data_IF_153249488129
#
_entry.id   IF_153249488129
#
_cell.length_a   1.000
_cell.length_b   1.000
_cell.length_c   1.000
_cell.angle_alpha   90.00
_cell.angle_beta   90.00
_cell.angle_gamma   90.00
#
_symmetry.space_group_name_H-M   'P 1'
#
loop_
_entity.id
_entity.type
_entity.pdbx_description
1 polymer ?
#
# COMPACT_ATOMS: atom_id res chain seq x y z
N UNK A 1 -29.45 -34.74 -15.81
CA UNK A 1 -28.19 -34.65 -15.06
C UNK A 1 -28.05 -35.41 -13.97
N UNK A 2 -26.59 -36.25 -13.73
CA UNK A 2 -26.25 -36.98 -12.81
C UNK A 2 -25.81 -36.56 -11.88
N UNK A 3 -26.59 -36.77 -10.41
CA UNK A 3 -25.50 -35.81 -9.65
C UNK A 3 -24.16 -36.06 -9.22
N UNK A 4 -23.33 -36.95 -9.93
CA UNK A 4 -21.91 -36.93 -9.59
C UNK A 4 -21.72 -35.91 -10.78
N UNK A 5 -22.40 -35.32 -11.45
CA UNK A 5 -21.45 -34.16 -12.43
C UNK A 5 -21.82 -32.99 -11.96
N UNK A 6 -22.91 -32.73 -10.89
CA UNK A 6 -22.36 -31.11 -10.08
C UNK A 6 -21.62 -31.23 -8.72
N UNK A 7 -21.34 -32.40 -8.40
CA UNK A 7 -20.34 -32.70 -7.32
C UNK A 7 -18.67 -32.19 -8.16
N UNK A 8 -18.54 -32.34 -9.56
CA UNK A 8 -16.87 -32.14 -9.82
C UNK A 8 -16.98 -30.53 -10.38
N UNK A 9 -17.78 -29.96 -10.20
CA UNK A 9 -18.01 -28.48 -10.20
C UNK A 9 -17.55 -27.62 -8.92
N UNK A 10 -17.47 -27.86 -7.94
CA UNK A 10 -17.37 -27.55 -6.38
C UNK A 10 -15.77 -27.24 -5.96
N UNK A 11 -15.46 -26.30 -5.63
CA UNK A 11 -14.03 -26.24 -5.01
C UNK A 11 -14.23 -27.81 -3.62
N UNK A 12 -12.79 -28.32 -3.66
CA UNK A 12 -12.67 -29.81 -2.84
C UNK A 12 -13.24 -29.68 -1.32
N UNK A 13 -13.08 -28.60 -0.45
CA UNK A 13 -14.11 -28.20 0.28
C UNK A 13 -15.62 -28.29 0.42
N UNK A 14 -16.55 -27.60 -0.51
CA UNK A 14 -17.68 -27.75 -0.45
C UNK A 14 -18.00 -29.30 -1.12
N UNK A 15 -17.42 -30.27 -2.02
CA UNK A 15 -17.10 -31.35 -2.15
C UNK A 15 -17.46 -31.91 -0.72
N UNK A 16 -16.50 -32.12 0.23
CA UNK A 16 -16.35 -32.75 1.37
C UNK A 16 -17.55 -32.72 2.10
N UNK A 17 -17.94 -31.44 2.27
CA UNK A 17 -19.04 -31.36 3.22
C UNK A 17 -20.44 -31.64 2.61
N UNK A 18 -20.75 -31.76 1.06
CA UNK A 18 -21.79 -32.30 0.63
C UNK A 18 -21.69 -34.05 0.48
N UNK A 19 -20.76 -34.68 0.83
CA UNK A 19 -20.29 -36.17 0.73
C UNK A 19 -20.59 -36.75 2.53
N UNK A 20 -20.26 -35.51 3.15
CA UNK A 20 -20.47 -35.88 4.98
C UNK A 20 -22.11 -35.76 5.05
N UNK A 21 -22.40 -35.00 4.45
CA UNK A 21 -24.19 -35.14 4.81
C UNK A 21 -24.62 -36.20 3.98
N UNK A 22 -24.63 -36.67 3.07
CA UNK A 22 -24.87 -37.91 2.19
C UNK A 22 -25.11 -39.09 3.00
N UNK A 23 -23.92 -39.63 3.24
CA UNK A 23 -23.48 -40.48 4.45
C UNK A 23 -24.15 -40.02 5.71
N UNK A 24 -24.55 -39.09 6.02
CA UNK A 24 -25.14 -39.21 7.68
C UNK A 24 -27.21 -39.23 6.84
N UNK A 25 -27.63 -38.81 5.80
CA UNK A 25 -28.47 -39.30 5.35
C UNK A 25 -29.08 -40.08 4.99
N UNK A 26 -27.55 -41.25 4.22
CA UNK A 26 -27.80 -42.40 4.60
C UNK A 26 -28.01 -43.36 5.82
N UNK A 27 -27.13 -43.19 6.83
CA UNK A 27 -26.90 -43.22 8.19
C UNK A 27 -28.29 -43.09 8.75
N UNK A 28 -28.87 -42.43 8.37
CA UNK A 28 -30.29 -42.07 9.37
C UNK A 28 -30.88 -43.47 8.81
N UNK A 29 -31.41 -42.98 7.43
CA UNK A 29 -32.65 -44.05 7.14
C UNK A 29 -32.07 -45.46 7.35
N UNK A 30 -30.79 -46.42 7.01
CA UNK A 30 -30.21 -47.29 7.82
C UNK A 30 -30.90 -47.54 9.69
N UNK A 31 -30.56 -46.26 10.44
CA UNK A 31 -30.77 -46.76 11.89
C UNK A 31 -32.42 -46.44 12.07
N UNK A 32 -33.42 -45.63 11.00
CA UNK A 32 -34.72 -46.23 11.08
C UNK A 32 -35.53 -47.31 10.61
N UNK A 33 -34.93 -47.90 9.51
CA UNK A 33 -35.50 -49.26 9.25
C UNK A 33 -34.85 -50.48 9.84
N UNK A 34 -34.23 -50.27 10.77
CA UNK A 34 -32.97 -51.50 11.45
C UNK A 34 -32.81 -51.69 12.82
N UNK A 35 -32.97 -50.42 13.52
CA UNK A 35 -32.52 -50.54 14.72
C UNK A 35 -33.72 -50.45 15.94
N UNK A 36 -33.89 -51.31 16.57
CA UNK A 36 -34.51 -51.34 18.19
C UNK A 36 -35.10 -50.34 18.58
N UNK A 37 -36.16 -49.99 18.83
CA UNK A 37 -36.64 -48.88 19.30
C UNK A 37 -35.90 -48.49 20.42
N UNK A 38 -35.92 -49.61 21.87
CA UNK A 38 -35.08 -48.11 22.93
C UNK A 38 -33.21 -48.06 22.33
N UNK A 39 -32.82 -48.70 21.33
CA UNK A 39 -31.59 -47.83 20.97
C UNK A 39 -31.40 -46.73 19.87
N UNK A 40 -33.07 -46.46 19.59
CA UNK A 40 -33.00 -45.09 18.25
C UNK A 40 -33.07 -43.90 19.08
N UNK A 41 -33.59 -44.26 20.45
CA UNK A 41 -33.65 -42.51 21.26
C UNK A 41 -32.67 -42.30 21.50
N UNK A 42 -31.80 -43.29 22.17
CA UNK A 42 -29.98 -42.77 22.90
C UNK A 42 -29.31 -42.12 21.49
N UNK A 43 -29.33 -42.99 20.27
CA UNK A 43 -28.56 -42.37 19.07
C UNK A 43 -28.96 -41.81 18.31
N UNK A 44 -30.19 -41.15 18.49
CA UNK A 44 -30.85 -40.18 17.88
C UNK A 44 -30.47 -38.79 18.52
N UNK A 45 -30.74 -39.15 19.42
CA UNK A 45 -30.36 -37.49 21.37
C UNK A 45 -28.52 -37.31 20.98
N UNK A 46 -27.79 -38.48 20.32
CA UNK A 46 -26.12 -38.21 20.69
C UNK A 46 -25.73 -37.74 19.25
N UNK A 47 -26.06 -38.21 18.11
CA UNK A 47 -26.07 -37.45 16.73
C UNK A 47 -26.67 -35.48 16.61
N UNK A 48 -27.93 -35.91 17.38
CA UNK A 48 -28.74 -34.61 17.29
C UNK A 48 -27.31 -33.46 17.89
N UNK A 49 -27.06 -33.85 19.27
CA UNK A 49 -25.47 -32.91 19.67
C UNK A 49 -24.58 -33.18 19.00
N UNK A 50 -24.09 -34.01 18.26
CA UNK A 50 -22.89 -34.10 17.11
C UNK A 50 -23.40 -33.36 16.36
N UNK A 51 -24.30 -33.21 15.56
CA UNK A 51 -25.01 -32.24 14.41
C UNK A 51 -24.98 -30.95 15.34
N UNK A 52 -25.62 -30.40 15.59
CA UNK A 52 -25.23 -29.12 16.60
C UNK A 52 -23.66 -28.52 16.34
N UNK A 53 -23.18 -29.34 17.09
CA UNK A 53 -21.65 -29.30 17.54
C UNK A 53 -20.74 -29.15 15.95
N UNK A 54 -21.14 -29.96 14.85
CA UNK A 54 -20.45 -30.14 13.90
C UNK A 54 -21.15 -28.57 13.11
N UNK A 55 -22.53 -28.46 13.19
CA UNK A 55 -22.55 -26.93 12.52
C UNK A 55 -22.27 -25.99 12.92
N UNK A 56 -21.86 -25.82 14.47
CA UNK A 56 -21.05 -25.11 14.76
C UNK A 56 -19.88 -24.85 14.49
N UNK A 57 -18.79 -25.91 14.28
CA UNK A 57 -17.96 -25.70 13.72
C UNK A 57 -17.70 -25.49 12.10
N UNK A 58 -18.99 -25.85 11.68
CA UNK A 58 -18.62 -26.01 10.14
C UNK A 58 -18.82 -24.16 9.88
N UNK A 59 -19.51 -23.88 10.57
CA UNK A 59 -19.63 -22.24 10.75
C UNK A 59 -18.59 -21.41 11.34
N UNK A 60 -17.88 -22.05 12.26
CA UNK A 60 -16.63 -21.30 12.70
C UNK A 60 -15.40 -21.26 11.24
N UNK A 61 -16.02 -22.43 10.81
CA UNK A 61 -14.88 -22.59 9.62
C UNK A 61 -15.06 -21.72 8.98
N UNK A 62 -16.72 -21.52 8.48
CA UNK A 62 -16.82 -20.52 7.38
C UNK A 62 -16.60 -18.93 7.66
N UNK A 63 -16.80 -18.66 9.03
CA UNK A 63 -16.07 -17.11 9.30
C UNK A 63 -14.55 -17.37 9.21
N UNK A 64 -13.82 -18.33 9.59
CA UNK A 64 -12.77 -18.53 9.51
C UNK A 64 -11.93 -18.46 7.85
N UNK A 65 -12.64 -18.82 7.01
CA UNK A 65 -12.47 -18.29 5.76
C UNK A 65 -13.57 -17.61 4.56
N UNK A 66 -14.30 -16.57 5.31
CA UNK A 66 -14.94 -15.18 4.19
C UNK A 66 -13.56 -15.11 3.58
N UNK A 67 -13.25 -15.17 2.49
CA UNK A 67 -12.91 -14.85 1.37
C UNK A 67 -13.53 -13.30 1.56
N UNK A 68 -13.22 -12.17 1.57
CA UNK A 68 -13.79 -10.98 0.86
C UNK A 68 -13.71 -11.19 -0.18
N UNK A 69 -14.86 -11.05 -0.52
CA UNK A 69 -15.30 -10.27 -2.47
C UNK A 69 -14.25 -9.09 -2.51
N UNK A 70 -13.26 -9.29 -3.52
CA UNK A 70 -12.47 -8.24 -3.92
C UNK A 70 -12.71 -8.33 -5.45
N UNK A 71 -12.35 -7.36 -5.94
CA UNK A 71 -11.72 -6.99 -7.39
C UNK A 71 -10.31 -6.84 -7.55
N UNK A 72 -9.82 -8.10 -8.53
CA UNK A 72 -8.71 -7.97 -9.16
C UNK A 72 -8.91 -8.11 -10.63
N UNK A 73 -7.46 -7.28 -11.48
CA UNK A 73 -7.07 -8.21 -12.46
C UNK A 73 -5.96 -8.72 -12.51
N UNK A 74 -5.66 -10.23 -13.27
CA UNK A 74 -4.32 -10.28 -13.26
C UNK A 74 -3.94 -10.60 -14.71
N UNK A 75 -2.90 -10.50 -15.24
CA UNK A 75 -2.03 -10.85 -16.29
C UNK A 75 -1.03 -11.55 -16.46
N UNK A 76 -0.68 -12.53 -17.21
CA UNK A 76 0.73 -13.74 -16.45
C UNK A 76 -0.08 -15.01 -15.80
N UNK A 77 1.50 -15.29 -14.70
CA UNK A 77 0.95 -16.76 -14.31
C UNK A 77 -0.24 -16.34 -12.71
N UNK A 78 -1.33 -16.95 -12.53
CA UNK A 78 -1.82 -16.79 -11.53
C UNK A 78 -1.48 -17.58 -9.80
N UNK A 79 -0.53 -18.21 -10.45
CA UNK A 79 0.12 -19.15 -8.88
C UNK A 79 1.44 -18.19 -8.28
N UNK A 80 1.82 -18.41 -7.18
CA UNK A 80 3.05 -17.73 -6.62
C UNK A 80 4.12 -17.67 -7.12
N UNK A 81 5.17 -16.80 -7.19
CA UNK A 81 6.24 -16.97 -8.12
C UNK A 81 7.48 -17.79 -6.93
N UNK A 82 7.81 -18.67 -6.79
CA UNK A 82 8.91 -18.99 -6.24
C UNK A 82 10.52 -18.59 -6.77
N UNK A 83 10.68 -17.33 -6.16
CA UNK A 83 12.26 -17.11 -5.86
C UNK A 83 13.18 -18.08 -5.03
N UNK A 84 13.89 -18.44 -5.66
CA UNK A 84 14.97 -19.54 -5.48
C UNK A 84 15.99 -18.92 -4.43
N UNK A 85 16.22 -17.90 -3.99
CA UNK A 85 16.78 -16.97 -2.73
C UNK A 85 15.99 -16.00 -2.37
N UNK A 86 15.19 -15.84 -1.47
CA UNK A 86 14.68 -14.36 -1.75
C UNK A 86 15.95 -13.19 -1.19
N UNK A 87 17.03 -13.69 -0.65
CA UNK A 87 18.02 -12.44 -0.56
C UNK A 87 18.66 -11.74 -1.29
N UNK A 88 18.35 -12.21 -3.09
CA UNK A 88 18.60 -10.91 -3.92
C UNK A 88 17.25 -10.17 -4.37
N UNK A 89 16.71 -9.83 -3.39
CA UNK A 89 15.65 -8.81 -3.26
C UNK A 89 16.40 -7.64 -2.64
N UNK A 90 16.63 -6.60 -3.46
CA UNK A 90 17.39 -5.48 -3.02
C UNK A 90 16.55 -4.02 -2.87
N UNK A 91 15.16 -4.91 -2.35
CA UNK A 91 14.04 -3.32 -2.39
C UNK A 91 14.56 -2.42 -3.21
N UNK A 92 14.02 -1.00 -2.52
CA UNK A 92 14.36 0.50 -2.85
C UNK A 92 12.68 1.11 -2.91
N UNK A 93 12.74 2.10 -3.10
CA UNK A 93 11.14 3.17 -4.01
C UNK A 93 11.21 3.92 -4.43
N UNK A 94 9.91 3.94 -5.29
CA UNK A 94 10.22 4.44 -6.26
C UNK A 94 8.59 5.70 -6.35
N UNK A 95 9.27 7.12 -5.82
CA UNK A 95 8.93 8.51 -5.86
C UNK A 95 8.30 8.86 -7.06
N UNK A 96 7.18 8.76 -7.66
CA UNK A 96 6.59 9.26 -9.22
C UNK A 96 5.70 10.17 -8.86
N UNK A 97 5.99 11.83 -9.20
CA UNK A 97 5.18 12.84 -8.77
C UNK A 97 3.98 12.93 -9.22
N UNK A 98 3.14 11.94 -10.25
CA UNK A 98 1.92 12.15 -10.90
C UNK A 98 2.25 12.56 -12.38
N UNK A 99 1.14 13.00 -12.86
CA UNK A 99 0.78 12.75 -14.89
C UNK A 99 1.55 11.77 -15.66
N UNK A 100 2.12 12.17 -16.36
CA UNK A 100 2.88 10.68 -17.68
C UNK A 100 3.74 9.91 -16.84
N UNK A 101 3.72 8.73 -17.07
CA UNK A 101 5.11 7.74 -16.56
C UNK A 101 6.45 8.12 -16.98
N UNK A 102 7.41 7.52 -16.58
CA UNK A 102 8.83 7.76 -16.67
C UNK A 102 9.68 6.49 -17.08
N UNK A 103 8.59 5.70 -18.50
CA UNK A 103 9.40 4.39 -18.70
C UNK A 103 10.87 3.86 -18.05
N UNK A 104 12.04 4.64 -17.81
CA UNK A 104 13.26 4.06 -17.60
C UNK A 104 13.58 3.74 -15.54
N UNK A 105 12.23 4.89 -15.35
CA UNK A 105 12.21 4.56 -13.68
C UNK A 105 11.36 3.45 -13.58
N UNK A 106 10.45 3.19 -14.16
CA UNK A 106 9.53 2.02 -14.15
C UNK A 106 10.56 0.56 -14.40
N UNK A 107 10.97 0.39 -15.33
CA UNK A 107 12.19 -0.37 -15.79
C UNK A 107 12.56 -0.62 -14.37
N UNK A 108 13.33 0.32 -14.07
CA UNK A 108 14.11 0.13 -12.77
C UNK A 108 13.53 -1.06 -11.62
N UNK A 109 12.09 -0.22 -11.81
CA UNK A 109 11.45 -0.71 -10.43
C UNK A 109 11.02 -2.47 -10.88
N UNK A 110 10.32 -2.46 -11.92
CA UNK A 110 10.36 -4.27 -12.57
C UNK A 110 11.15 -4.93 -12.74
N UNK A 111 12.67 -4.59 -12.50
CA UNK A 111 13.92 -5.05 -12.64
C UNK A 111 14.29 -5.94 -11.33
N UNK A 112 13.60 -4.96 -10.21
CA UNK A 112 13.96 -5.47 -8.86
C UNK A 112 12.90 -6.62 -8.18
N UNK A 113 11.99 -6.61 -8.89
CA UNK A 113 11.03 -7.81 -8.99
C UNK A 113 11.51 -9.03 -8.93
N UNK A 114 12.70 -9.26 -9.95
CA UNK A 114 13.34 -10.45 -10.36
C UNK A 114 12.99 -11.17 -11.24
N UNK A 115 11.71 -11.14 -11.91
CA UNK A 115 11.25 -11.91 -13.17
C UNK A 115 10.26 -12.44 -12.16
N UNK A 116 9.50 -12.24 -10.78
CA UNK A 116 8.67 -12.06 -9.78
C UNK A 116 7.19 -11.65 -10.28
N UNK A 117 6.09 -11.75 -9.07
CA UNK A 117 5.08 -11.06 -9.28
C UNK A 117 4.89 -9.61 -8.75
N UNK A 118 3.74 -8.80 -9.40
CA UNK A 118 3.98 -7.63 -9.33
C UNK A 118 2.24 -7.30 -9.09
N UNK A 119 2.17 -6.76 -7.43
CA UNK A 119 1.07 -6.25 -7.21
C UNK A 119 1.43 -4.81 -7.39
N UNK A 120 0.12 -4.29 -8.01
CA UNK A 120 -0.91 -2.72 -7.88
C UNK A 120 -1.46 -2.79 -7.49
N UNK A 121 -1.57 -1.82 -6.46
CA UNK A 121 -2.88 -1.33 -5.63
C UNK A 121 -3.52 -0.39 -6.07
N UNK A 122 -4.60 0.03 -6.06
CA UNK A 122 -5.89 0.62 -6.66
C UNK A 122 -6.43 1.45 -5.25
N UNK A 123 -6.35 2.53 -5.66
CA UNK A 123 -7.31 3.44 -4.32
C UNK A 123 -8.65 3.01 -4.51
N UNK A 124 -9.67 2.86 -3.74
CA UNK A 124 -10.98 2.78 -3.95
C UNK A 124 -11.85 3.30 -3.69
N UNK A 125 -12.05 4.60 -4.31
CA UNK A 125 -12.87 5.66 -4.04
C UNK A 125 -13.86 5.70 -5.29
N UNK A 126 -14.82 5.25 -4.88
CA UNK A 126 -16.38 4.84 -5.58
C UNK A 126 -16.95 5.62 -6.11
N UNK A 127 -16.48 7.19 -5.94
CA UNK A 127 -17.60 8.25 -6.17
C UNK A 127 -17.63 8.24 -7.53
N UNK A 128 -16.68 8.36 -8.35
CA UNK A 128 -17.31 8.72 -9.91
C UNK A 128 -15.62 8.59 -10.93
N UNK A 129 -16.23 7.18 -11.08
CA UNK A 129 -15.56 6.92 -12.45
C UNK A 129 -16.43 5.21 -13.19
N UNK A 130 -17.38 5.12 -14.06
CA UNK A 130 -18.17 3.82 -14.10
C UNK A 130 -17.36 2.91 -14.36
N UNK A 131 -15.76 3.13 -15.11
CA UNK A 131 -15.11 2.04 -15.24
C UNK A 131 -13.92 1.78 -14.40
N UNK A 132 -14.17 2.42 -13.12
CA UNK A 132 -13.12 2.16 -12.32
C UNK A 132 -12.96 0.80 -11.75
N UNK A 133 -13.98 -0.44 -11.45
CA UNK A 133 -13.53 -1.37 -11.17
C UNK A 133 -13.56 -2.28 -12.67
N UNK A 134 -13.16 -1.45 -13.50
CA UNK A 134 -13.05 -2.45 -14.95
C UNK A 134 -12.14 -2.00 -15.44
N UNK A 135 -10.97 -1.63 -14.92
CA UNK A 135 -9.66 -0.71 -15.27
C UNK A 135 -8.51 -1.61 -14.79
N UNK A 136 -8.09 -2.08 -14.94
CA UNK A 136 -6.32 -3.07 -14.51
C UNK A 136 -5.05 -2.05 -14.59
N UNK A 137 -5.16 -0.62 -14.48
CA UNK A 137 -4.43 0.53 -14.13
C UNK A 137 -3.42 0.23 -15.03
N UNK A 138 -1.97 -0.79 -14.75
CA UNK A 138 -0.47 -0.67 -14.63
C UNK A 138 -0.18 -2.46 -15.44
N UNK A 139 -1.35 -3.31 -15.45
CA UNK A 139 -1.01 -4.67 -15.67
C UNK A 139 -0.19 -4.54 -16.83
N UNK A 140 -1.27 -3.96 -18.28
CA UNK A 140 -1.06 -3.69 -19.33
C UNK A 140 0.70 -3.26 -19.68
N UNK A 141 0.78 -2.11 -18.96
CA UNK A 141 2.41 -1.66 -19.44
C UNK A 141 3.22 -1.85 -18.54
N UNK A 142 3.04 -2.70 -16.89
CA UNK A 142 3.95 -3.67 -16.62
C UNK A 142 4.53 -4.60 -17.12
N UNK A 143 3.60 -5.28 -17.24
CA UNK A 143 3.76 -6.68 -18.17
C UNK A 143 4.06 -7.01 -19.42
N UNK A 144 4.24 -6.51 -20.46
CA UNK A 144 3.71 -6.00 -21.69
C UNK A 144 4.98 -4.91 -22.14
N UNK A 145 4.27 -3.64 -22.14
CA UNK A 145 5.04 -2.54 -22.89
C UNK A 145 6.34 -1.90 -22.38
N UNK A 146 6.59 -2.64 -21.48
CA UNK A 146 7.87 -1.85 -20.62
C UNK A 146 9.16 -2.90 -21.07
N UNK A 147 8.54 -3.74 -21.39
CA UNK A 147 9.90 -4.97 -22.03
C UNK A 147 10.93 -5.73 -21.19
N UNK A 148 10.28 -5.67 -19.58
CA UNK A 148 10.66 -5.82 -18.63
C UNK A 148 9.95 -7.27 -18.37
N UNK A 149 10.70 -8.54 -18.32
CA UNK A 149 9.88 -9.78 -17.57
C UNK A 149 9.50 -9.73 -15.97
N UNK A 150 8.05 -10.04 -16.16
CA UNK A 150 7.64 -10.37 -14.95
C UNK A 150 6.80 -11.53 -14.80
N UNK A 151 6.42 -12.34 -13.73
CA UNK A 151 6.09 -13.59 -13.62
C UNK A 151 4.10 -13.10 -13.89
N UNK A 152 3.98 -12.30 -13.33
CA UNK A 152 2.50 -11.60 -13.39
C UNK A 152 2.08 -10.03 -12.64
N UNK A 153 1.59 -9.30 -13.21
CA UNK A 153 0.89 -8.38 -12.59
C UNK A 153 -1.00 -8.38 -12.69
N UNK A 154 -0.88 -8.29 -10.75
CA UNK A 154 -2.26 -8.59 -10.51
C UNK A 154 -2.49 -6.90 -9.96
N UNK A 155 -3.64 -5.66 -10.27
CA UNK A 155 -4.18 -5.07 -9.54
C UNK A 155 -4.99 -5.49 -8.80
N UNK A 156 -5.39 -4.84 -7.58
CA UNK A 156 -6.22 -5.37 -6.48
C UNK A 156 -6.47 -4.38 -6.13
N UNK A 157 -8.30 -3.78 -6.66
CA UNK A 157 -8.94 -3.07 -6.17
C UNK A 157 -9.64 -2.62 -4.35
N UNK A 158 -8.75 -1.42 -3.82
CA UNK A 158 -8.76 -1.55 -2.44
C UNK A 158 -10.41 -0.46 -2.15
N UNK A 159 -11.29 -0.89 -2.31
CA UNK A 159 -12.29 0.07 -2.26
C UNK A 159 -13.24 -0.45 -0.66
N UNK A 160 -12.85 -1.58 0.31
CA UNK A 160 -12.96 -1.46 1.47
C UNK A 160 -12.15 -1.74 3.04
N UNK A 161 -12.61 -1.58 4.33
CA UNK A 161 -11.58 -2.13 4.89
C UNK A 161 -11.78 -3.47 4.90
N UNK A 162 -12.61 -4.04 4.51
CA UNK A 162 -13.01 -5.83 4.69
C UNK A 162 -12.42 -6.44 3.65
N UNK A 163 -12.16 -5.62 2.33
CA UNK A 163 -10.92 -5.89 1.44
C UNK A 163 -9.60 -5.99 1.91
N UNK A 164 -9.22 -4.77 2.55
CA UNK A 164 -7.86 -5.01 3.35
C UNK A 164 -7.48 -5.66 4.65
N UNK A 165 -8.56 -6.35 5.19
CA UNK A 165 -8.41 -7.33 6.38
C UNK A 165 -8.98 -8.83 6.11
N UNK A 166 -8.94 -8.86 4.41
CA UNK A 166 -8.57 -10.41 3.40
C UNK A 166 -7.30 -11.07 3.92
N UNK A 167 -7.35 -12.13 4.46
CA UNK A 167 -6.49 -12.72 4.29
C UNK A 167 -5.68 -13.18 3.23
N UNK A 168 -6.76 -13.40 1.96
CA UNK A 168 -6.42 -13.49 0.68
C UNK A 168 -5.11 -12.41 -0.22
N UNK A 169 -5.95 -11.50 -0.18
CA UNK A 169 -5.19 -10.17 -0.45
C UNK A 169 -3.67 -10.06 0.92
N UNK A 170 -3.71 -10.23 1.95
CA UNK A 170 -2.48 -10.30 2.81
C UNK A 170 -1.79 -11.34 2.22
N UNK A 171 -2.04 -12.50 1.71
CA UNK A 171 -1.35 -13.65 1.41
C UNK A 171 -0.40 -13.11 -0.45
N UNK A 172 -1.48 -12.68 -0.96
CA UNK A 172 -0.90 -12.02 -2.48
C UNK A 172 0.26 -11.28 -1.88
N UNK A 173 0.06 -9.92 -0.96
CA UNK A 173 0.61 -9.11 -0.70
C UNK A 173 2.30 -9.72 -0.26
N UNK A 174 2.08 -10.25 0.73
CA UNK A 174 3.31 -11.01 1.36
C UNK A 174 3.79 -12.11 0.09
N UNK A 175 3.36 -12.57 -1.22
CA UNK A 175 3.60 -13.38 -1.91
C UNK A 175 4.52 -12.33 -3.21
N UNK A 176 4.26 -10.82 -3.55
CA UNK A 176 4.98 -10.57 -4.05
C UNK A 176 6.06 -10.18 -3.90
N UNK A 177 7.10 -9.37 -5.50
CA UNK A 177 8.46 -9.33 -5.61
C UNK A 177 8.29 -7.50 -5.81
N UNK A 178 6.70 -7.23 -6.34
CA UNK A 178 7.20 -5.81 -6.10
C UNK A 178 6.06 -5.14 -6.17
N UNK A 179 5.28 -4.37 -4.85
CA UNK A 179 4.09 -3.79 -4.80
C UNK A 179 4.05 -1.82 -5.54
N UNK A 180 3.45 -1.92 -6.46
CA UNK A 180 2.91 -0.54 -7.05
C UNK A 180 1.51 -0.07 -6.36
N UNK A 181 1.84 1.34 -5.82
CA UNK A 181 0.10 2.32 -5.71
C UNK A 181 -0.18 3.10 -6.63
N UNK A 182 -1.06 3.41 -6.75
CA UNK A 182 -2.22 4.17 -8.52
C UNK A 182 -1.52 5.45 -7.72
N UNK A 183 -2.37 6.67 -8.56
CA UNK A 183 -2.52 7.62 -7.99
C UNK A 183 -4.17 7.64 -7.59
N UNK A 184 -4.55 8.49 -7.51
CA UNK A 184 -5.82 8.52 -6.76
C UNK A 184 -6.01 9.96 -5.60
N UNK A 185 -6.82 9.12 -4.91
CA UNK A 185 -6.76 10.32 -3.09
C UNK A 185 -6.14 9.42 -2.11
N UNK A 186 -5.28 9.62 -1.57
CA UNK A 186 -4.34 8.79 -0.37
C UNK A 186 -5.15 8.84 0.51
N UNK A 187 -5.99 9.81 1.11
CA UNK A 187 -7.21 9.44 2.30
C UNK A 187 -7.65 7.92 2.27
N UNK A 188 -7.88 7.49 1.09
CA UNK A 188 -8.44 6.14 0.79
C UNK A 188 -7.20 4.96 1.24
N UNK A 189 -6.12 5.16 0.79
CA UNK A 189 -5.04 4.18 1.14
C UNK A 189 -4.83 4.18 2.67
N UNK A 190 -4.86 5.47 3.38
CA UNK A 190 -4.03 5.58 4.35
C UNK A 190 -5.74 4.80 5.43
N UNK A 191 -6.79 5.19 5.13
CA UNK A 191 -8.44 4.73 5.80
C UNK A 191 -8.54 3.09 5.41
N UNK A 192 -7.91 2.75 4.68
CA UNK A 192 -8.35 0.79 4.51
C UNK A 192 -6.64 -0.01 4.93
N UNK A 193 -5.97 0.41 4.70
CA UNK A 193 -4.96 -0.08 5.27
C UNK A 193 -4.27 0.18 6.61
N UNK A 194 -4.61 1.55 7.31
CA UNK A 194 -4.08 1.46 8.60
C UNK A 194 -4.89 0.37 9.60
N UNK A 195 -4.25 -0.03 10.93
CA UNK A 195 -4.69 -1.47 11.45
C UNK A 195 -5.77 -2.35 10.89
N UNK A 196 -4.62 -3.27 9.77
CA UNK A 196 -5.09 -4.48 8.79
C UNK A 196 -4.24 -5.43 8.83
N UNK A 197 -4.71 -6.47 8.33
CA UNK A 197 -3.96 -7.40 7.98
C UNK A 197 -3.40 -6.83 6.53
N UNK A 198 -3.51 -5.87 5.46
CA UNK A 198 -3.14 -5.53 4.37
C UNK A 198 -1.61 -4.95 5.52
N UNK A 199 -1.54 -3.85 6.14
CA UNK A 199 -0.62 -3.36 6.35
C UNK A 199 0.61 -4.29 7.32
N UNK A 200 -0.22 -5.37 8.11
CA UNK A 200 0.95 -6.59 8.60
C UNK A 200 1.55 -7.04 7.27
N UNK A 201 0.96 -7.43 6.29
CA UNK A 201 1.65 -7.68 4.82
C UNK A 201 2.51 -7.01 4.34
N UNK A 202 2.12 -5.35 4.30
CA UNK A 202 3.63 -4.89 3.31
C UNK A 202 4.68 -4.36 4.66
N UNK A 203 4.15 -4.25 6.06
CA UNK A 203 5.42 -4.34 6.52
C UNK A 203 6.49 -5.76 6.56
N UNK A 204 5.74 -6.62 6.77
CA UNK A 204 6.55 -8.16 6.11
C UNK A 204 7.27 -7.91 4.60
N UNK A 205 6.62 -7.29 3.73
CA UNK A 205 6.86 -7.58 2.60
C UNK A 205 7.94 -6.36 2.39
N UNK A 206 8.12 -4.92 2.95
CA UNK A 206 9.39 -4.34 3.24
C UNK A 206 10.17 -4.39 3.82
N UNK A 207 9.99 -4.93 5.35
CA UNK A 207 11.21 -5.04 6.51
C UNK A 207 11.36 -6.52 6.63
N UNK A 208 10.97 -7.40 5.49
CA UNK A 208 11.33 -8.96 6.08
C UNK A 208 12.00 -9.13 4.66
N UNK A 209 11.07 -9.44 3.44
CA UNK A 209 11.03 -10.05 2.23
C UNK A 209 12.10 -9.21 1.84
N UNK A 210 12.10 -7.65 1.32
CA UNK A 210 12.82 -6.80 0.76
C UNK A 210 12.35 -6.50 -0.19
N UNK A 211 11.27 -6.18 -0.61
CA UNK A 211 10.25 -5.79 -1.96
C UNK A 211 10.42 -4.40 -2.12
N UNK A 212 10.57 -3.78 -3.60
CA UNK A 212 10.74 -2.68 -3.85
C UNK A 212 9.22 -2.28 -3.90
N UNK A 213 8.66 -0.95 -3.05
CA UNK A 213 7.56 -0.33 -3.84
C UNK A 213 7.62 0.68 -4.08
N UNK A 214 6.60 1.17 -4.97
CA UNK A 214 6.78 2.25 -5.77
C UNK A 214 5.48 3.28 -5.89
N UNK A 215 5.34 4.19 -6.07
CA UNK A 215 3.84 4.96 -6.35
C UNK A 215 4.10 6.31 -6.96
N UNK A 216 2.58 6.52 -7.34
CA UNK A 216 2.34 8.00 -8.36
C UNK A 216 1.16 8.68 -7.55
N UNK A 217 1.51 9.85 -7.79
CA UNK A 217 0.90 10.89 -7.03
C UNK A 217 -0.15 10.60 -5.78
N UNK A 218 -0.72 9.88 -5.64
CA UNK A 218 -1.21 9.40 -4.18
C UNK A 218 -0.58 8.42 -3.61
N UNK A 219 0.07 7.43 -4.56
CA UNK A 219 0.81 6.29 -3.76
C UNK A 219 2.23 6.48 -3.75
N UNK A 220 2.57 8.00 -4.36
CA UNK A 220 4.10 8.67 -3.98
C UNK A 220 3.51 8.93 -2.53
N UNK A 221 2.91 9.77 -2.61
CA UNK A 221 2.05 10.83 -1.03
C UNK A 221 2.15 9.83 0.30
N UNK A 222 2.12 8.74 -0.13
CA UNK A 222 2.27 7.60 1.16
C UNK A 222 3.31 6.87 1.70
N UNK A 223 4.50 7.25 1.04
CA UNK A 223 5.78 6.40 0.73
C UNK A 223 6.26 7.15 2.37
N UNK A 224 6.51 7.79 2.40
CA UNK A 224 7.13 8.99 3.54
C UNK A 224 6.64 8.30 5.22
N UNK A 225 7.94 8.28 6.19
CA UNK A 225 7.23 7.67 7.36
C UNK A 225 5.98 8.65 7.89
N UNK A 226 6.14 10.08 7.44
CA UNK A 226 4.87 10.66 7.77
C UNK A 226 3.86 10.92 6.39
N UNK A 227 2.73 11.06 6.56
CA UNK A 227 2.08 10.94 5.52
C UNK A 227 0.99 12.42 5.89
N UNK A 228 0.77 12.99 4.51
CA UNK A 228 -0.55 14.28 4.29
C UNK A 228 -1.20 13.69 3.72
N UNK A 229 -2.65 13.32 4.93
CA UNK A 229 -3.55 12.48 4.45
C UNK A 229 -4.81 12.63 3.67
N UNK A 230 -4.61 13.99 4.03
CA UNK A 230 -6.10 14.90 2.97
C UNK A 230 -7.28 14.60 3.42
N UNK A 231 -7.77 13.53 4.66
CA UNK A 231 -8.79 13.02 4.96
C UNK A 231 -10.22 14.30 4.65
N UNK A 232 -9.82 15.44 5.11
CA UNK A 232 -11.08 15.95 4.73
C UNK A 232 -10.70 16.75 3.10
N UNK A 233 -9.54 17.85 3.51
CA UNK A 233 -9.16 17.75 1.51
C UNK A 233 -7.90 18.27 1.33
N UNK A 234 -7.43 18.16 0.18
CA UNK A 234 -6.00 19.17 0.18
C UNK A 234 -5.61 20.45 0.79
N UNK A 235 -4.98 20.99 1.66
CA UNK A 235 -4.42 22.30 1.34
C UNK A 235 -3.47 22.79 0.69
N UNK A 236 -4.20 23.77 -0.05
CA UNK A 236 -2.79 25.03 -0.58
C UNK A 236 -1.92 25.66 0.39
N UNK A 237 -1.14 26.23 -0.01
CA UNK A 237 0.21 26.90 0.45
C UNK A 237 -0.20 28.10 1.11
N UNK A 238 -0.95 28.82 0.98
CA UNK A 238 -1.20 29.99 1.66
C UNK A 238 -2.14 29.86 2.64
N UNK A 239 -3.02 28.75 2.68
CA UNK A 239 -4.11 28.00 3.69
C UNK A 239 -2.84 27.48 5.17
N UNK A 240 -1.93 26.79 4.41
CA UNK A 240 -1.26 25.44 4.82
C UNK A 240 -0.31 26.54 6.03
N UNK A 241 0.20 27.67 5.37
CA UNK A 241 0.85 28.70 6.08
C UNK A 241 0.23 29.91 6.73
N UNK A 242 -0.74 29.52 6.44
CA UNK A 242 -1.93 30.94 7.71
C UNK A 242 -1.90 29.71 9.01
N UNK A 243 -2.31 28.75 8.79
CA UNK A 243 -2.95 27.85 9.90
C UNK A 243 -2.55 26.94 9.89
N UNK A 244 -1.49 26.31 9.56
CA UNK A 244 -0.37 25.03 9.93
C UNK A 244 -1.59 23.90 10.57
N UNK A 245 -2.50 24.30 11.81
CA UNK A 245 -3.45 23.58 12.22
C UNK A 245 -4.88 23.71 11.59
N UNK A 246 -5.04 24.11 10.68
CA UNK A 246 -5.86 23.62 9.78
C UNK A 246 -6.51 22.43 9.34
N UNK A 247 -7.84 22.29 9.66
CA UNK A 247 -8.86 20.81 10.07
C UNK A 247 -8.57 19.52 8.72
N UNK A 248 -8.05 20.42 7.53
CA UNK A 248 -7.59 20.02 6.63
C UNK A 248 -6.31 19.38 6.28
N UNK A 249 -5.24 19.94 7.48
CA UNK A 249 -3.41 19.60 7.35
C UNK A 249 -3.80 18.68 8.61
N UNK A 250 -4.33 17.10 8.38
CA UNK A 250 -3.64 15.94 8.91
C UNK A 250 -2.43 15.24 8.67
N UNK A 251 -1.79 15.27 9.43
CA UNK A 251 -0.08 14.72 9.14
C UNK A 251 -0.93 12.78 9.83
N UNK A 252 -0.51 11.68 9.28
CA UNK A 252 -0.65 10.30 9.47
C UNK A 252 1.00 9.74 9.70
N UNK A 253 1.17 8.71 10.61
CA UNK A 253 2.61 7.98 10.25
C UNK A 253 2.41 6.71 10.28
N UNK A 254 3.44 5.78 9.86
CA UNK A 254 4.47 4.70 9.83
C UNK A 254 2.64 3.88 8.88
N UNK A 255 2.52 4.25 7.91
CA UNK A 255 1.93 3.63 6.88
C UNK A 255 2.38 2.55 6.20
N UNK A 256 3.11 3.14 5.15
CA UNK A 256 4.58 2.25 4.94
C UNK A 256 5.82 2.66 5.89
N UNK A 257 6.46 1.01 5.99
CA UNK A 257 7.68 1.07 6.89
C UNK A 257 8.85 1.42 5.74
N UNK A 258 9.30 2.02 5.53
CA UNK A 258 10.82 2.54 4.74
C UNK A 258 11.46 2.64 5.87
N UNK A 259 12.51 1.79 6.06
CA UNK A 259 13.59 2.21 7.00
C UNK A 259 14.58 3.39 6.19
N UNK A 260 14.38 3.30 4.88
CA UNK A 260 15.20 4.41 4.05
C UNK A 260 14.45 5.84 4.21
N UNK A 261 13.18 6.02 4.29
CA UNK A 261 12.46 6.97 4.12
C UNK A 261 12.17 7.47 5.76
N UNK A 262 12.55 6.82 6.92
CA UNK A 262 12.62 7.46 8.04
C UNK A 262 12.39 9.06 8.20
N UNK A 263 11.96 9.57 9.49
CA UNK A 263 11.73 10.85 9.28
C UNK A 263 11.79 11.71 8.00
N UNK A 264 10.70 11.47 7.29
CA UNK A 264 10.63 11.47 5.98
C UNK A 264 9.00 12.27 5.28
N UNK A 265 8.93 13.04 4.98
CA UNK A 265 7.14 13.38 4.51
C UNK A 265 7.22 13.51 3.01
N UNK A 266 6.52 12.69 1.88
CA UNK A 266 6.46 13.10 0.71
C UNK A 266 5.39 14.50 0.35
N UNK A 267 5.86 14.80 -0.98
CA UNK A 267 4.88 15.38 -1.86
C UNK A 267 4.88 15.21 -3.34
N UNK A 268 3.68 15.13 -4.17
CA UNK A 268 3.53 15.35 -5.31
C UNK A 268 3.16 16.79 -6.26
N UNK A 269 3.12 16.73 -7.84
CA UNK A 269 2.63 17.57 -8.39
C UNK A 269 3.01 18.78 -8.06
N UNK A 270 4.44 19.09 -7.71
CA UNK A 270 5.19 20.13 -6.30
C UNK A 270 5.03 21.15 -6.97
N UNK A 271 5.85 21.41 -8.27
CA UNK A 271 5.63 22.95 -8.84
C UNK A 271 4.54 23.19 -9.76
N UNK A 272 4.09 22.06 -9.77
CA UNK A 272 2.30 23.11 -10.83
C UNK A 272 1.40 23.02 -9.93
N UNK A 273 1.80 22.68 -8.83
CA UNK A 273 0.58 22.98 -7.79
C UNK A 273 0.72 23.98 -6.38
N UNK A 274 2.59 24.60 -6.68
CA UNK A 274 2.78 25.69 -6.16
C UNK A 274 2.84 24.97 -4.47
N UNK A 275 3.16 23.96 -4.54
CA UNK A 275 3.13 23.37 -2.80
C UNK A 275 4.36 22.65 -2.02
N UNK A 276 5.44 24.22 -2.38
CA UNK A 276 6.79 24.33 -1.30
C UNK A 276 6.09 24.90 -0.11
N UNK A 277 5.29 25.90 0.15
CA UNK A 277 5.28 26.21 1.41
C UNK A 277 4.01 25.19 2.17
N UNK A 278 3.29 24.58 2.05
CA UNK A 278 2.30 23.57 1.88
C UNK A 278 3.32 22.56 3.04
N UNK A 279 4.69 21.91 2.25
CA UNK A 279 5.29 20.78 2.40
C UNK A 279 6.35 21.54 3.56
N UNK A 280 6.15 22.39 3.91
CA UNK A 280 7.07 23.21 4.74
C UNK A 280 6.10 23.40 6.38
N UNK A 281 4.78 23.92 5.73
CA UNK A 281 4.41 23.53 7.42
C UNK A 281 4.16 21.76 7.11
N UNK A 282 3.77 21.60 6.64
CA UNK A 282 3.99 19.80 7.20
C UNK A 282 5.30 19.44 7.80
N UNK A 283 6.49 19.56 7.52
CA UNK A 283 7.91 19.37 8.31
C UNK A 283 7.30 20.09 9.63
N UNK A 284 6.69 21.58 9.43
CA UNK A 284 7.21 22.13 11.03
C UNK A 284 6.08 21.51 11.69
N UNK A 285 4.82 21.03 11.45
CA UNK A 285 3.58 20.31 12.14
C UNK A 285 4.54 18.75 12.67
N UNK A 286 5.22 18.01 12.02
CA UNK A 286 5.78 16.94 11.86
C UNK A 286 6.87 17.12 13.01
N UNK A 287 7.68 18.51 13.42
CA UNK A 287 8.62 18.90 14.13
C UNK A 287 7.98 19.05 15.79
N UNK A 288 6.47 20.14 15.64
CA UNK A 288 6.10 20.32 16.48
C UNK A 288 5.57 19.41 17.17
N UNK A 289 4.86 18.22 16.87
CA UNK A 289 3.64 17.38 17.24
C UNK A 289 4.78 16.39 17.75
N UNK A 290 5.96 15.58 17.22
CA UNK A 290 6.60 14.64 17.75
C UNK A 290 7.64 15.07 18.17
N UNK A 291 7.40 16.14 19.27
CA UNK A 291 8.50 16.02 20.56
C UNK A 291 8.47 15.28 21.44
N UNK A 292 7.44 14.32 21.55
CA UNK A 292 7.62 13.10 22.20
C UNK A 292 8.78 12.23 21.91
N UNK A 293 8.90 12.26 20.48
CA UNK A 293 9.79 10.97 20.28
C UNK A 293 11.48 11.45 19.78
N UNK A 294 11.89 12.35 20.54
CA UNK A 294 13.17 13.18 20.31
C UNK A 294 13.75 13.30 18.76
N UNK A 295 13.21 13.64 17.39
CA UNK A 295 13.78 13.44 16.32
C UNK A 295 14.65 14.59 16.21
N UNK A 296 15.71 14.50 16.09
CA UNK A 296 16.91 15.55 15.34
C UNK A 296 16.60 16.34 14.16
N UNK A 297 16.27 15.47 13.16
CA UNK A 297 16.01 15.67 11.51
C UNK A 297 14.58 15.71 11.35
N UNK A 298 13.74 16.06 10.52
CA UNK A 298 12.85 15.62 9.36
C UNK A 298 13.21 16.59 8.47
N UNK A 299 13.02 15.32 7.22
CA UNK A 299 13.01 15.41 5.91
C UNK A 299 11.70 15.47 4.70
N UNK A 300 11.52 16.35 3.64
CA UNK A 300 10.96 16.49 2.99
C UNK A 300 12.03 16.13 1.47
N UNK A 301 10.39 14.90 0.53
CA UNK A 301 10.87 14.77 -1.00
C UNK A 301 9.49 15.28 -1.87
N UNK A 302 9.84 16.85 -2.09
CA UNK A 302 9.12 17.00 -3.08
C UNK A 302 9.02 16.55 -4.84
N UNK A 303 8.59 15.60 -5.52
CA UNK A 303 8.48 15.42 -6.49
C UNK A 303 7.36 15.83 -7.68
N UNK A 304 7.88 16.71 -8.66
CA UNK A 304 7.47 17.60 -9.63
C UNK A 304 6.98 16.23 -10.83
N UNK A 305 5.14 16.77 -11.73
CA UNK A 305 4.87 15.80 -12.38
C UNK A 305 6.47 15.08 -13.18
N UNK A 306 5.47 14.06 -14.35
CA UNK A 306 6.48 13.87 -15.29
C UNK A 306 8.27 13.47 -14.08
N UNK A 307 8.06 13.33 -13.11
CA UNK A 307 9.54 12.98 -12.38
C UNK A 307 8.86 12.03 -11.62
N UNK A 308 10.69 11.37 -11.41
CA UNK A 308 10.68 10.30 -10.34
C UNK A 308 11.66 10.05 -9.88
N UNK A 309 11.59 10.03 -8.36
CA UNK A 309 13.04 9.23 -7.82
C UNK A 309 12.70 8.24 -7.23
N UNK A 310 14.01 7.08 -8.02
CA UNK A 310 14.30 6.29 -7.42
C UNK A 310 15.49 5.87 -6.19
N UNK A 311 14.91 5.19 -5.18
CA UNK A 311 15.79 5.32 -3.79
C UNK A 311 15.96 3.54 -4.06
N UNK A 312 17.59 3.36 -3.99
CA UNK A 312 17.78 2.40 -3.32
C UNK A 312 18.00 1.87 -1.91
N UNK A 313 17.99 0.60 -1.52
CA UNK A 313 18.06 0.50 -0.15
C UNK A 313 19.55 0.56 0.75
N UNK A 314 20.36 1.15 -0.17
CA UNK A 314 21.90 1.58 0.22
C UNK A 314 21.54 3.28 0.40
N UNK A 315 20.11 3.25 0.35
CA UNK A 315 20.10 5.17 0.21
C UNK A 315 20.19 6.06 -0.91
N UNK A 316 20.98 5.15 -1.73
CA UNK A 316 21.73 6.10 -3.40
C UNK A 316 20.29 6.37 -4.04
N UNK A 317 20.07 7.44 -4.48
CA UNK A 317 18.80 8.40 -4.81
C UNK A 317 18.92 8.14 -6.51
N UNK A 318 18.31 8.22 -7.38
CA UNK A 318 18.46 8.82 -8.89
C UNK A 318 17.23 9.49 -9.25
N UNK A 319 17.06 10.29 -10.08
CA UNK A 319 16.11 11.12 -10.43
C UNK A 319 15.68 10.96 -11.89
N UNK A 320 14.71 10.34 -12.06
CA UNK A 320 14.50 9.97 -14.05
C UNK A 320 13.56 11.12 -14.29
N UNK A 321 13.14 11.99 -15.35
CA UNK A 321 11.96 12.65 -15.81
C UNK A 321 12.89 14.06 -16.59
N UNK A 322 11.92 14.44 -17.15
CA UNK A 322 12.20 15.90 -17.38
C UNK A 322 12.04 17.62 -16.45
N UNK A 323 11.51 17.08 -15.44
CA UNK A 323 11.72 17.99 -14.16
C UNK A 323 12.27 18.13 -12.65
N UNK A 324 11.83 18.34 -11.70
CA UNK A 324 12.71 18.40 -10.72
C UNK A 324 11.99 17.39 -9.83
N UNK A 325 13.51 16.72 -9.01
CA UNK A 325 13.17 16.34 -7.78
C UNK A 325 13.53 17.46 -6.39
N UNK A 326 13.02 17.65 -5.12
CA UNK A 326 13.10 18.44 -4.32
C UNK A 326 13.25 17.81 -2.59
N UNK A 327 14.60 17.73 -2.04
CA UNK A 327 14.78 17.33 -0.73
C UNK A 327 15.12 18.36 0.18
N UNK A 328 14.33 18.44 1.21
CA UNK A 328 14.22 19.25 1.96
C UNK A 328 14.61 18.82 3.58
N UNK A 329 15.33 19.61 3.88
CA UNK A 329 16.02 19.30 5.20
C UNK A 329 15.96 20.83 6.65
N UNK A 330 15.47 20.49 7.49
CA UNK A 330 15.50 21.65 8.48
C UNK A 330 16.82 21.78 8.84
N UNK A 331 17.11 23.29 8.66
CA UNK A 331 18.45 23.39 8.98
C UNK A 331 18.67 23.78 10.71
N UNK A 332 19.58 23.44 10.87
CA UNK A 332 20.05 23.61 12.58
C UNK A 332 20.31 24.66 13.07
N UNK A 333 20.64 25.55 12.35
CA UNK A 333 21.16 27.00 12.71
C UNK A 333 19.98 27.27 13.55
N UNK A 334 20.68 28.31 14.92
CA UNK A 334 19.85 28.86 15.87
C UNK A 334 18.70 29.44 15.56
N UNK A 335 17.15 29.24 15.67
CA UNK A 335 16.01 30.12 15.79
C UNK A 335 16.85 31.92 15.39
N UNK A 336 15.63 32.35 14.43
CA UNK A 336 16.09 33.95 14.65
C UNK A 336 15.29 34.53 15.55
N UNK A 337 15.52 34.86 16.65
CA UNK A 337 14.90 35.01 17.53
C UNK A 337 14.40 36.91 17.37
N UNK A 338 13.09 36.71 17.35
CA UNK A 338 12.50 38.15 16.48
C UNK A 338 11.95 38.93 17.85
N UNK A 339 12.45 39.93 18.42
CA UNK A 339 11.90 40.19 19.55
C UNK A 339 10.46 40.62 19.57
N UNK A 340 9.83 40.70 20.28
CA UNK A 340 8.01 40.63 20.79
C UNK A 340 7.88 42.60 19.97
N UNK A 341 7.03 42.60 19.05
CA UNK A 341 6.80 44.03 18.45
C UNK A 341 7.40 44.01 17.39
N UNK A 342 8.01 42.93 16.79
CA UNK A 342 8.83 43.42 15.02
C UNK A 342 7.42 42.97 14.39
N UNK A 343 7.31 43.35 13.53
CA UNK A 343 6.27 42.99 12.41
C UNK A 343 7.51 42.30 10.96
N UNK A 344 7.17 40.91 11.66
CA UNK A 344 7.82 39.65 10.40
C UNK A 344 7.01 39.57 9.71
N UNK A 345 6.92 40.20 8.08
CA UNK A 345 6.55 39.08 6.92
C UNK A 345 7.79 38.43 6.24
N UNK A 346 7.43 37.06 7.18
CA UNK A 346 7.71 35.51 5.82
C UNK A 346 7.27 35.84 4.73
N UNK A 347 7.85 36.74 2.96
CA UNK A 347 7.72 36.30 2.03
C UNK A 347 7.57 35.12 1.83
N UNK A 348 6.67 34.45 0.61
CA UNK A 348 6.83 33.95 -0.78
C UNK A 348 8.28 33.74 -0.86
N UNK A 349 9.40 35.40 -1.23
CA UNK A 349 10.59 34.90 -1.63
C UNK A 349 11.08 35.03 -0.94
N UNK A 350 11.01 35.11 0.69
CA UNK A 350 11.93 34.41 1.67
C UNK A 350 11.94 33.49 1.69
N UNK A 351 11.13 32.19 1.83
CA UNK A 351 11.15 31.39 1.98
C UNK A 351 11.64 30.48 0.97
N UNK A 352 11.79 30.76 -0.38
CA UNK A 352 12.48 30.63 -1.60
C UNK A 352 14.17 30.94 -1.14
N UNK A 353 14.25 32.14 -0.52
CA UNK A 353 15.67 32.59 -0.67
C UNK A 353 16.55 31.57 0.22
N UNK A 354 15.96 30.70 1.54
CA UNK A 354 16.22 30.28 2.27
C UNK A 354 16.46 28.95 1.41
N UNK A 355 15.42 28.48 0.69
CA UNK A 355 15.23 27.31 -0.27
C UNK A 355 16.51 27.67 -1.34
N UNK A 356 16.87 28.67 -1.97
CA UNK A 356 18.13 28.91 -3.19
C UNK A 356 19.58 28.15 -1.80
N UNK A 357 19.90 28.74 -1.21
CA UNK A 357 21.22 29.18 -0.03
C UNK A 357 21.50 26.92 -0.07
N UNK A 358 20.44 26.77 -0.35
CA UNK A 358 20.49 24.82 0.20
C UNK A 358 20.60 24.60 -0.92
N UNK A 359 21.13 25.25 -1.70
CA UNK A 359 22.16 23.86 -3.19
C UNK A 359 23.09 23.37 -2.78
N UNK A 360 23.33 22.95 -1.68
CA UNK A 360 24.50 21.95 -1.20
C UNK A 360 23.88 21.17 0.27
N UNK A 361 22.43 20.42 -0.25
CA UNK A 361 22.28 19.28 1.26
C UNK A 361 22.92 18.03 0.72
N UNK A 362 24.28 17.96 1.18
CA UNK A 362 24.65 16.85 1.44
C UNK A 362 24.02 15.40 2.13
N UNK A 363 23.22 14.90 1.53
CA UNK A 363 22.80 13.54 2.02
C UNK A 363 24.31 12.75 2.01
N UNK A 364 24.66 12.88 3.11
CA UNK A 364 26.46 11.56 2.78
C UNK A 364 26.95 11.64 2.09
N UNK A 365 27.90 12.38 2.00
CA UNK A 365 29.38 12.36 1.52
C UNK A 365 29.65 11.12 0.54
N UNK A 366 29.27 10.73 -0.42
CA UNK A 366 29.48 10.52 -1.73
C UNK A 366 29.10 11.15 -2.71
N UNK A 367 30.31 11.58 -3.12
CA UNK A 367 30.24 12.19 -4.60
C UNK A 367 30.17 11.06 -5.96
N UNK A 368 29.11 11.63 -6.46
CA UNK A 368 28.74 10.79 -7.37
C UNK A 368 29.81 11.79 -8.77
N UNK A 369 31.15 10.97 -8.91
CA UNK A 369 32.10 11.70 -10.42
C UNK A 369 31.19 11.29 -11.20
N UNK A 370 30.30 12.08 -12.01
CA UNK A 370 30.44 12.21 -13.25
C UNK A 370 31.50 11.61 -14.13
N UNK A 371 31.17 10.20 -15.09
CA UNK A 371 31.96 10.16 -15.85
C UNK A 371 31.17 10.60 -17.34
N UNK A 372 31.76 11.05 -18.01
CA UNK A 372 31.66 12.05 -19.23
C UNK A 372 31.16 10.49 -20.88
#
# INVERSE_FOLDING_TARGET
>A
MSMMDEINTLPLLDMLCLIMVYFKILTYFCIEKYAPTLFKTVILRLKFRFFFLQIEHTFALKHLYLCADYHSWIVGNPGDFKLADESVLDGGVLLAGGSTDQDEAYRWFLTRARGGDVIVIRDGKEENYDDYPNNDAYNKYFYSDLGVQVDSVETIFLNSRTVADSSEVARKIRQAEAIFFTGGDQWYYYKYIDNTRFQDALDYAIEVKKVVVGGTSAGCAIQGEFVFTAEVDSIITSEALADPYDAKLTIGRNLLRHTILKNTITDTHYNERGRQGRHIAFMARVLKDSLDYNFSIVRGIGVDEQTVVCIESSGLARVFGNRDAYFLQQNSQQEAMVESGILCTLTKEDILAIWHRNKKINWVNRQLNYFT
#
